data_IF_694466718322
#
_entry.id   IF_694466718322
#
_cell.length_a   1.000
_cell.length_b   1.000
_cell.length_c   1.000
_cell.angle_alpha   90.00
_cell.angle_beta   90.00
_cell.angle_gamma   90.00
#
_symmetry.space_group_name_H-M   'P 1'
#
loop_
_entity.id
_entity.type
_entity.pdbx_description
1 polymer ?
#
# COMPACT_ATOMS: atom_id res chain seq x y z
N UNK A 1 -3.15 -5.73 16.61
CA UNK A 1 -2.24 -5.74 15.19
C UNK A 1 -2.14 -4.43 15.07
N UNK A 2 -1.11 -3.94 15.09
CA UNK A 2 -0.77 -2.64 14.42
C UNK A 2 -0.51 -2.13 13.27
N UNK A 3 -1.72 -1.44 12.73
CA UNK A 3 -1.28 -0.94 11.04
C UNK A 3 -0.54 -0.21 10.48
N UNK A 4 0.07 -0.42 9.32
CA UNK A 4 0.84 -0.13 9.14
C UNK A 4 0.88 1.32 7.66
N UNK A 5 1.33 2.05 7.65
CA UNK A 5 1.58 3.15 6.25
C UNK A 5 2.29 3.62 5.39
N UNK A 6 2.97 2.53 4.26
CA UNK A 6 4.04 2.53 3.32
C UNK A 6 4.03 4.09 2.62
N UNK A 7 4.73 5.31 2.70
CA UNK A 7 4.62 6.09 1.78
C UNK A 7 6.10 6.23 0.76
N UNK A 8 5.48 6.33 -0.36
CA UNK A 8 6.25 5.94 -1.46
C UNK A 8 6.74 7.37 -2.57
N UNK A 9 7.67 7.50 -2.16
CA UNK A 9 8.39 8.66 -2.43
C UNK A 9 9.21 8.29 -4.49
N UNK A 10 9.11 9.45 -4.89
CA UNK A 10 9.28 8.76 -6.59
C UNK A 10 10.86 9.36 -6.45
N UNK A 11 11.94 9.73 -5.77
CA UNK A 11 13.13 10.47 -6.04
C UNK A 11 14.00 10.02 -4.84
N UNK A 12 14.88 9.17 -5.48
CA UNK A 12 16.64 8.71 -4.72
C UNK A 12 16.61 7.01 -4.17
N UNK A 13 15.74 6.52 -5.08
CA UNK A 13 15.52 5.06 -4.10
C UNK A 13 15.11 4.75 -3.12
N UNK A 14 14.26 5.53 -2.16
CA UNK A 14 14.19 5.19 -0.99
C UNK A 14 12.82 5.13 -0.79
N UNK A 15 11.78 3.84 -0.08
CA UNK A 15 10.40 4.45 0.14
C UNK A 15 10.37 4.33 1.25
N UNK A 16 9.43 5.22 2.43
CA UNK A 16 9.65 5.16 3.53
C UNK A 16 8.37 4.40 4.30
N UNK A 17 8.97 3.40 4.85
CA UNK A 17 7.75 3.02 6.21
C UNK A 17 7.38 3.73 7.29
N UNK A 18 6.03 4.16 7.30
CA UNK A 18 5.46 4.84 8.56
C UNK A 18 4.44 3.63 9.42
N UNK A 19 4.88 2.90 10.20
CA UNK A 19 4.07 2.52 11.40
C UNK A 19 4.78 2.76 12.52
N UNK A 20 4.12 3.39 14.07
CA UNK A 20 4.47 3.82 15.14
C UNK A 20 6.32 4.51 15.23
N UNK A 21 6.68 4.44 16.84
CA UNK A 21 7.97 4.71 16.96
C UNK A 21 8.79 3.61 16.49
N UNK A 22 10.21 4.11 15.61
CA UNK A 22 11.17 3.24 14.96
C UNK A 22 10.78 3.22 13.47
N UNK A 23 10.53 4.42 12.50
CA UNK A 23 10.32 3.68 11.20
C UNK A 23 11.57 3.01 10.57
N UNK A 24 10.69 2.03 9.92
CA UNK A 24 11.79 1.02 9.24
C UNK A 24 11.32 1.95 8.00
N UNK A 25 12.97 1.78 7.25
CA UNK A 25 13.45 2.36 5.93
C UNK A 25 12.93 1.31 5.17
N UNK A 26 11.77 0.78 3.99
CA UNK A 26 11.99 -0.47 3.23
C UNK A 26 12.64 0.44 1.82
N UNK A 27 13.21 -0.34 1.52
CA UNK A 27 13.71 -0.08 0.55
C UNK A 27 13.50 -0.29 -1.06
N UNK A 28 13.65 -0.14 -1.88
CA UNK A 28 12.72 -0.27 -3.14
C UNK A 28 13.09 -1.18 -3.97
N UNK A 29 14.12 -1.89 -3.67
CA UNK A 29 14.49 -3.22 -3.90
C UNK A 29 13.62 -4.14 -3.11
N UNK A 30 13.13 -4.05 -2.44
CA UNK A 30 12.52 -4.91 -1.20
C UNK A 30 11.19 -4.97 -1.61
N UNK A 31 10.18 -4.16 -2.32
CA UNK A 31 8.76 -4.21 -3.07
C UNK A 31 8.70 -4.87 -4.20
N UNK A 32 8.26 -5.75 -4.47
CA UNK A 32 7.70 -6.22 -5.48
C UNK A 32 6.51 -5.63 -5.92
N UNK A 33 6.14 -5.46 -7.09
CA UNK A 33 4.92 -4.42 -7.08
C UNK A 33 3.78 -5.53 -8.19
N UNK A 34 2.79 -5.65 -8.12
CA UNK A 34 2.23 -6.91 -8.53
C UNK A 34 0.32 -6.21 -8.85
N UNK A 35 -0.24 -6.38 -9.85
CA UNK A 35 -1.17 -6.13 -10.42
C UNK A 35 -2.35 -7.51 -10.26
N UNK A 36 -1.98 -8.48 -9.80
CA UNK A 36 -3.20 -9.75 -9.65
C UNK A 36 -2.80 -10.69 -8.57
N UNK A 37 -3.57 -11.35 -7.91
CA UNK A 37 -3.16 -12.35 -6.70
C UNK A 37 -2.09 -13.42 -7.84
N UNK A 38 -2.67 -13.88 -9.09
CA UNK A 38 -1.24 -14.62 -9.47
C UNK A 38 -0.20 -14.06 -9.95
N UNK A 39 0.33 -12.81 -9.94
CA UNK A 39 1.18 -12.02 -9.90
C UNK A 39 2.07 -12.55 -8.15
N UNK A 40 1.01 -11.98 -7.19
CA UNK A 40 1.74 -12.49 -5.96
C UNK A 40 1.72 -13.32 -5.11
N UNK A 41 1.33 -14.63 -5.83
CA UNK A 41 1.64 -16.03 -5.88
C UNK A 41 3.26 -16.54 -6.23
N UNK A 42 3.05 -15.87 -7.65
CA UNK A 42 4.43 -16.04 -7.92
C UNK A 42 5.53 -15.22 -7.51
N UNK A 43 5.40 -14.80 -6.54
CA UNK A 43 7.02 -13.61 -6.23
C UNK A 43 6.53 -14.52 -4.58
N UNK A 44 6.29 -15.40 -4.13
CA UNK A 44 6.33 -15.93 -2.81
C UNK A 44 7.47 -15.93 -2.09
N UNK A 45 7.97 -15.60 -0.78
CA UNK A 45 9.47 -15.20 -0.56
C UNK A 45 10.01 -13.55 -0.94
N UNK A 46 9.68 -12.95 -1.72
CA UNK A 46 9.51 -11.23 -1.48
C UNK A 46 9.43 -10.91 -0.24
N UNK A 47 10.00 -10.11 0.00
CA UNK A 47 9.54 -9.05 1.78
C UNK A 47 8.86 -8.64 1.75
N UNK A 48 8.14 -7.63 0.90
CA UNK A 48 7.19 -7.13 0.94
C UNK A 48 6.69 -6.96 -0.82
N UNK A 49 4.88 -6.99 -0.99
CA UNK A 49 4.55 -6.99 -1.89
C UNK A 49 3.52 -5.50 -2.41
N UNK A 50 3.39 -4.88 -3.09
CA UNK A 50 2.12 -4.03 -3.33
C UNK A 50 1.38 -4.22 -4.70
N UNK A 51 -0.08 -4.50 -4.09
CA UNK A 51 -0.70 -4.59 -4.80
C UNK A 51 -1.58 -3.24 -5.59
N UNK A 52 -1.71 -2.95 -6.82
CA UNK A 52 -2.27 -2.35 -7.34
C UNK A 52 -2.99 -2.05 -8.64
N UNK A 53 -4.02 -1.11 -8.88
CA UNK A 53 -4.80 -0.04 -7.98
C UNK A 53 -5.84 -1.09 -7.54
N UNK A 54 -5.94 -0.52 -5.77
CA UNK A 54 -6.90 -0.94 -5.13
C UNK A 54 -8.14 -0.56 -5.33
N UNK A 55 -8.04 0.75 -5.87
CA UNK A 55 -9.57 1.60 -6.03
C UNK A 55 -8.92 2.87 -6.84
N UNK A 56 -10.13 3.43 -7.63
CA UNK A 56 -9.87 4.44 -8.84
C UNK A 56 -8.69 5.49 -8.28
N UNK A 57 -7.48 5.77 -8.97
CA UNK A 57 -6.73 6.58 -9.05
C UNK A 57 -6.49 7.53 -9.80
N UNK A 58 -6.57 8.65 -9.49
CA UNK A 58 -6.14 10.05 -10.38
C UNK A 58 -5.03 10.03 -11.08
N UNK A 59 -4.14 9.74 -10.02
CA UNK A 59 -2.55 9.73 -10.66
C UNK A 59 -2.10 9.30 -11.85
N UNK A 60 -2.92 7.85 -12.28
CA UNK A 60 -2.57 7.17 -13.81
C UNK A 60 -4.24 6.84 -14.26
N UNK A 61 -5.20 7.51 -14.56
CA UNK A 61 -6.64 7.28 -15.23
C UNK A 61 -6.17 6.36 -16.12
N UNK A 62 -7.22 5.48 -16.21
CA UNK A 62 -7.08 4.06 -16.88
C UNK A 62 -6.11 3.24 -16.50
N UNK A 63 -5.50 2.89 -15.60
CA UNK A 63 -4.76 1.68 -15.34
C UNK A 63 -5.39 0.71 -15.21
N UNK A 64 -6.30 -0.21 -15.53
CA UNK A 64 -6.48 -1.14 -15.17
C UNK A 64 -7.96 -1.32 -14.70
N UNK A 65 -8.64 -2.04 -14.04
CA UNK A 65 -9.78 -1.86 -13.14
C UNK A 65 -9.22 -2.24 -12.13
N UNK A 66 -9.82 -1.06 -10.65
CA UNK A 66 -9.46 -1.34 -9.66
C UNK A 66 -9.66 -2.28 -8.96
N UNK A 67 -8.84 -3.25 -7.76
CA UNK A 67 -9.31 -4.52 -7.61
C UNK A 67 -10.22 -4.54 -6.76
N UNK A 68 -10.47 -3.44 -6.27
CA UNK A 68 -11.42 -3.58 -4.67
C UNK A 68 -11.02 -4.48 -3.86
N UNK A 69 -12.13 -4.53 -2.35
CA UNK A 69 -11.75 -5.15 -1.71
C UNK A 69 -11.09 -6.65 -1.45
N UNK A 70 -11.94 -7.07 -2.81
CA UNK A 70 -11.98 -8.58 -2.96
C UNK A 70 -10.60 -8.84 -3.99
N UNK A 71 -10.21 -8.34 -4.62
CA UNK A 71 -8.84 -8.41 -5.44
C UNK A 71 -7.60 -8.21 -4.33
N UNK A 72 -7.93 -7.45 -3.06
CA UNK A 72 -6.87 -7.45 -2.43
C UNK A 72 -6.71 -8.56 -1.38
N UNK A 73 -8.46 -9.20 -0.97
CA UNK A 73 -8.24 -10.22 -0.41
C UNK A 73 -7.61 -11.88 -0.87
N UNK A 74 -7.80 -11.62 -1.98
CA UNK A 74 -8.05 -12.64 -3.40
C UNK A 74 -5.82 -12.89 -3.27
N UNK A 75 -5.12 -11.25 -3.17
CA UNK A 75 -4.08 -11.36 -3.21
C UNK A 75 -3.46 -11.54 -1.69
N UNK A 76 -3.99 -10.95 -0.43
CA UNK A 76 -3.59 -11.75 0.43
C UNK A 76 -3.90 -13.07 1.03
N UNK A 77 -4.47 -13.83 0.43
CA UNK A 77 -4.76 -14.88 0.18
C UNK A 77 -3.75 -15.91 -0.56
N UNK A 78 -3.24 -15.16 -1.66
CA UNK A 78 -2.00 -15.69 -2.53
C UNK A 78 -0.88 -15.45 -1.89
N UNK A 79 -0.41 -14.69 -1.27
CA UNK A 79 0.90 -14.59 -0.53
C UNK A 79 1.10 -15.35 0.83
N UNK A 80 -0.36 -15.79 1.41
CA UNK A 80 0.54 -16.36 2.60
C UNK A 80 0.74 -15.55 3.87
N UNK A 81 1.89 -15.34 4.61
CA UNK A 81 2.57 -15.01 5.25
C UNK A 81 3.27 -13.83 4.77
N UNK A 82 3.19 -13.74 3.71
CA UNK A 82 4.19 -12.57 2.67
C UNK A 82 3.63 -11.32 3.36
N UNK A 83 3.99 -10.01 3.39
CA UNK A 83 3.20 -8.81 4.23
C UNK A 83 2.85 -8.26 2.46
N UNK A 84 1.58 -7.88 2.09
CA UNK A 84 0.74 -7.53 1.47
C UNK A 84 -0.03 -5.82 1.86
N UNK A 85 0.80 -4.83 1.40
CA UNK A 85 0.34 -3.72 1.07
C UNK A 85 -0.98 -3.07 0.33
N UNK A 86 -2.13 -2.55 0.42
CA UNK A 86 -2.87 -1.94 -0.29
C UNK A 86 -2.31 -0.79 -1.35
N UNK A 87 -2.44 -0.65 -2.54
CA UNK A 87 -1.99 0.34 -2.97
C UNK A 87 -2.70 1.10 -4.59
N UNK A 88 -2.46 1.92 -4.41
CA UNK A 88 -3.11 3.18 -5.86
C UNK A 88 -4.99 3.15 -5.30
N UNK A 89 -5.17 4.55 -5.28
CA UNK A 89 -6.32 5.07 -4.92
C UNK A 89 -6.90 4.96 -3.63
N UNK A 90 -5.98 4.51 -2.35
CA UNK A 90 -6.07 4.42 -1.05
C UNK A 90 -6.68 5.65 -0.28
N UNK A 91 -7.60 5.96 0.20
CA UNK A 91 -8.05 7.48 1.36
C UNK A 91 -7.90 6.75 2.54
N UNK A 92 -8.01 8.14 3.35
CA UNK A 92 -8.31 7.36 5.03
C UNK A 92 -9.54 7.03 5.01
N UNK A 93 -10.66 7.28 4.04
CA UNK A 93 -12.25 6.98 3.70
C UNK A 93 -12.22 4.86 3.63
N UNK A 94 -10.59 4.86 2.98
CA UNK A 94 -11.55 3.44 2.29
C UNK A 94 -10.23 2.50 3.07
N UNK A 95 -9.00 3.09 3.70
CA UNK A 95 -8.09 2.46 4.31
C UNK A 95 -8.41 1.28 5.02
N UNK A 96 -9.22 1.46 5.84
CA UNK A 96 -9.98 0.42 6.69
C UNK A 96 -10.58 -0.95 5.83
N UNK A 97 -10.96 -0.71 4.90
CA UNK A 97 -11.49 -1.77 4.40
C UNK A 97 -10.69 -2.94 3.71
N UNK A 98 -9.43 -2.43 3.12
CA UNK A 98 -7.97 -3.29 3.44
C UNK A 98 -7.53 -4.10 3.96
N UNK A 99 -7.24 -3.40 5.50
CA UNK A 99 -7.37 -3.64 6.65
C UNK A 99 -7.96 -5.01 7.04
N UNK A 100 -9.05 -4.53 6.77
CA UNK A 100 -10.29 -5.85 7.26
C UNK A 100 -10.27 -7.34 6.26
N UNK A 101 -9.75 -7.17 5.44
CA UNK A 101 -9.45 -8.18 4.41
C UNK A 101 -7.89 -8.97 4.70
N UNK A 102 -6.96 -8.28 5.64
CA UNK A 102 -5.98 -8.94 6.20
C UNK A 102 -4.88 -8.39 5.56
N UNK A 103 -4.83 -7.10 4.85
CA UNK A 103 -3.78 -6.48 4.08
C UNK A 103 -2.55 -5.84 5.57
N UNK A 104 -1.39 -5.99 5.31
CA UNK A 104 -0.62 -5.66 6.21
C UNK A 104 -0.72 -4.58 6.75
N UNK A 105 -0.48 -3.56 5.32
CA UNK A 105 -0.86 -2.13 5.54
C UNK A 105 -1.68 -1.74 4.34
N UNK A 106 -1.80 0.07 3.99
CA UNK A 106 -1.86 0.48 2.79
C UNK A 106 -0.98 1.38 2.62
N UNK A 107 -0.59 1.90 1.26
CA UNK A 107 0.88 2.47 0.77
C UNK A 107 0.31 3.90 0.00
N UNK A 108 0.53 4.93 -0.10
CA UNK A 108 0.36 5.90 -0.46
C UNK A 108 1.61 6.61 -1.20
N UNK A 109 0.91 7.25 -2.68
CA UNK A 109 2.28 8.09 -3.28
C UNK A 109 1.92 9.64 -3.66
N UNK A 110 0.43 9.54 -4.71
CA UNK A 110 0.21 10.79 -5.17
C UNK A 110 -0.30 11.89 -4.22
N UNK A 111 -1.07 11.29 -2.99
CA UNK A 111 -2.13 12.11 -2.30
C UNK A 111 -0.42 13.14 -1.75
N UNK A 112 0.86 12.18 -1.28
CA UNK A 112 1.97 12.67 -0.18
C UNK A 112 2.54 14.29 -1.55
N UNK A 113 3.23 12.95 -2.75
CA UNK A 113 3.56 13.97 -3.57
C UNK A 113 3.00 15.50 -4.12
N UNK A 114 1.72 15.79 -4.13
CA UNK A 114 0.97 16.89 -4.40
C UNK A 114 0.41 17.64 -3.42
N UNK A 115 0.61 16.95 -2.16
CA UNK A 115 0.54 17.96 -1.12
C UNK A 115 1.57 19.55 -0.71
N UNK A 116 1.04 20.22 -0.37
CA UNK A 116 1.80 21.44 0.71
C UNK A 116 2.48 21.06 1.43
N UNK A 117 1.29 19.87 2.19
CA UNK A 117 1.86 19.76 3.74
C UNK A 117 1.62 18.00 3.74
N UNK A 118 3.27 17.50 3.25
CA UNK A 118 3.00 15.76 3.43
C UNK A 118 2.57 15.33 4.42
N UNK A 119 3.33 15.68 6.00
CA UNK A 119 2.64 15.47 7.22
C UNK A 119 1.63 15.19 7.54
N UNK A 120 0.97 16.57 7.05
CA UNK A 120 -0.47 16.24 7.59
C UNK A 120 -1.23 15.14 6.73
N UNK A 121 -0.91 14.77 5.02
CA UNK A 121 -1.99 13.47 4.80
C UNK A 121 -1.38 12.57 5.70
N UNK A 122 0.00 12.71 6.10
CA UNK A 122 0.19 11.31 6.66
C UNK A 122 -0.41 10.81 8.10
N UNK A 123 -0.34 12.09 8.80
CA UNK A 123 -1.52 11.62 10.13
C UNK A 123 -2.77 11.54 9.61
N UNK A 124 -3.18 11.98 8.41
CA UNK A 124 -5.09 11.78 8.49
C UNK A 124 -5.42 9.84 7.82
N UNK A 125 -4.02 9.56 7.06
CA UNK A 125 -3.60 7.61 7.05
C UNK A 125 -3.72 7.56 8.57
N UNK A 126 -3.10 8.25 9.42
CA UNK A 126 -2.50 7.07 10.80
C UNK A 126 -3.74 7.49 12.09
N UNK A 127 -4.70 8.49 11.62
CA UNK A 127 -5.42 8.62 13.06
C UNK A 127 -6.44 7.62 12.20
N UNK A 128 -6.76 6.95 10.74
CA UNK A 128 -7.39 5.78 10.64
C UNK A 128 -6.94 4.31 10.59
N UNK A 129 -5.81 4.48 10.83
CA UNK A 129 -5.17 3.09 10.85
C UNK A 129 -4.61 2.95 12.23
N UNK A 130 -4.82 3.70 13.42
CA UNK A 130 -4.46 3.82 14.64
C UNK A 130 -6.11 2.80 15.08
#
# INVERSE_FOLDING_TARGET
MTARLLVVVPRGGTRRLVSGPGFDVVREEDLTKCHSAREVAAVRGAPFVTISPVAPTISKPGYGPALGVDGVRAAVEAAGPMPVFALGGVTPANARSFLDVGAYGVAVMGPVLRSVDPMDVVASYLAVLS
#
